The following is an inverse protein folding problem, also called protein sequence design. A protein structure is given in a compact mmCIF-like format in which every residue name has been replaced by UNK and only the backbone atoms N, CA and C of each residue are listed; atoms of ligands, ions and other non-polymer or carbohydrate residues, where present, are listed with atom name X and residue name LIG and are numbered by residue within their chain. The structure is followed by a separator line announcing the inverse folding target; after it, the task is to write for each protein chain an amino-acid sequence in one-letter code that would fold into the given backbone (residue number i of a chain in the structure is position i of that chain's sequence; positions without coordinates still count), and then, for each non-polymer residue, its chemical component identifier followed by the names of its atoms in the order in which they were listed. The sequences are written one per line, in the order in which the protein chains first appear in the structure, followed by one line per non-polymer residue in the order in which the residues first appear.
data_IF_851632578191
#
_entry.id   IF_851632578191
#
_cell.length_a   1.000
_cell.length_b   1.000
_cell.length_c   1.000
_cell.angle_alpha   90.00
_cell.angle_beta   90.00
_cell.angle_gamma   90.00
#
_symmetry.space_group_name_H-M   'P 1'
#
loop_
_entity.id
_entity.type
_entity.pdbx_description
1 polymer ?
#
# COMPACT_ATOMS: atom_id res chain seq x y z
N UNK A 1 -58.44 -10.04 0.90
CA UNK A 1 -57.22 -9.29 1.31
C UNK A 1 -56.23 -10.65 1.39
N UNK A 2 -55.33 -9.64 0.30
CA UNK A 2 -54.16 -10.54 0.09
C UNK A 2 -52.72 -9.63 -0.07
N UNK A 3 -52.37 -9.78 1.51
CA UNK A 3 -51.16 -9.01 1.89
C UNK A 3 -50.02 -9.95 0.82
N UNK A 4 -49.25 -8.79 0.30
CA UNK A 4 -47.73 -9.18 -0.18
C UNK A 4 -46.99 -9.34 0.37
N UNK A 5 -46.45 -10.45 1.26
CA UNK A 5 -45.05 -9.99 1.61
C UNK A 5 -43.95 -9.77 1.01
N UNK A 6 -43.44 -8.42 1.11
CA UNK A 6 -42.59 -7.52 0.69
C UNK A 6 -41.28 -7.93 1.40
N UNK A 7 -40.48 -8.55 0.41
CA UNK A 7 -39.39 -9.32 1.03
C UNK A 7 -38.39 -8.38 1.02
N UNK A 8 -37.79 -7.77 2.36
CA UNK A 8 -36.89 -6.08 2.21
C UNK A 8 -35.58 -7.38 1.70
N UNK A 9 -34.86 -7.20 0.93
CA UNK A 9 -33.90 -7.65 0.33
C UNK A 9 -32.69 -6.79 1.45
N UNK A 10 -31.84 -7.43 2.09
CA UNK A 10 -31.11 -7.07 3.13
C UNK A 10 -29.78 -6.98 2.19
N UNK A 11 -29.07 -5.52 2.44
CA UNK A 11 -27.93 -4.90 1.52
C UNK A 11 -26.26 -6.14 2.82
N UNK A 12 -25.59 -6.66 1.62
CA UNK A 12 -24.78 -7.20 2.32
C UNK A 12 -23.86 -6.62 3.29
N UNK A 13 -23.76 -7.53 4.30
CA UNK A 13 -23.09 -7.22 5.60
C UNK A 13 -21.53 -6.85 4.92
N UNK A 14 -20.54 -5.61 5.49
CA UNK A 14 -19.68 -5.51 5.03
C UNK A 14 -18.64 -6.57 6.58
N UNK A 15 -18.03 -7.06 5.93
CA UNK A 15 -17.28 -8.03 6.94
C UNK A 15 -15.87 -7.52 6.83
N UNK A 16 -15.18 -7.41 8.10
CA UNK A 16 -13.55 -6.86 7.77
C UNK A 16 -12.88 -8.58 8.06
N UNK A 17 -12.15 -8.66 6.82
CA UNK A 17 -11.60 -9.95 6.35
C UNK A 17 -10.09 -10.26 7.18
N UNK A 18 -9.41 -9.13 7.59
CA UNK A 18 -7.75 -9.14 8.14
C UNK A 18 -7.49 -8.12 8.77
N UNK A 19 -6.36 -7.93 9.64
CA UNK A 19 -6.27 -6.47 9.68
C UNK A 19 -4.11 -6.69 9.91
N UNK A 20 -3.79 -6.21 9.16
CA UNK A 20 -2.19 -6.26 8.77
C UNK A 20 -1.21 -4.93 9.51
N UNK A 21 -0.56 -5.58 10.56
CA UNK A 21 -0.04 -4.62 11.50
C UNK A 21 1.30 -5.02 11.50
N UNK A 22 2.05 -4.05 11.87
CA UNK A 22 3.60 -3.55 11.68
C UNK A 22 4.11 -1.82 11.40
N UNK A 23 3.35 -1.10 10.99
CA UNK A 23 3.60 0.68 10.76
C UNK A 23 3.51 0.87 12.33
N UNK A 24 4.35 1.89 12.73
CA UNK A 24 4.52 2.26 14.39
C UNK A 24 4.60 3.65 13.86
N UNK A 25 3.09 4.33 12.55
CA UNK A 25 2.37 6.18 12.75
C UNK A 25 1.34 5.11 11.63
N UNK A 26 0.98 6.36 11.55
CA UNK A 26 -0.25 6.48 10.47
C UNK A 26 -0.05 6.23 8.88
N UNK A 27 -0.85 5.40 8.61
CA UNK A 27 -0.97 4.27 7.12
C UNK A 27 -1.28 5.42 6.79
N UNK A 28 -0.73 6.04 5.28
CA UNK A 28 -1.13 7.36 4.65
C UNK A 28 -1.96 6.72 3.31
N UNK A 29 -1.33 5.80 2.82
CA UNK A 29 -1.53 5.20 1.34
C UNK A 29 -1.75 3.97 1.28
N UNK A 30 -2.23 3.42 -0.15
CA UNK A 30 -2.35 2.11 -0.04
C UNK A 30 -2.36 2.09 -1.74
N UNK A 31 -1.77 0.71 -2.29
CA UNK A 31 -1.93 0.53 -3.66
C UNK A 31 -1.45 -0.98 -4.24
N UNK A 32 -2.40 -1.47 -4.60
CA UNK A 32 -2.62 -3.25 -5.18
C UNK A 32 -1.41 -3.09 -6.45
N UNK A 33 -0.41 -4.19 -6.20
CA UNK A 33 -0.03 -4.91 -7.24
C UNK A 33 -0.58 -5.54 -8.11
N UNK A 34 0.12 -5.51 -9.63
CA UNK A 34 -0.59 -6.06 -10.83
C UNK A 34 -0.69 -7.73 -10.35
N UNK A 35 -2.10 -8.62 -10.38
CA UNK A 35 -2.11 -9.66 -10.05
C UNK A 35 -2.91 -9.88 -8.66
N UNK A 36 -3.20 -8.62 -7.81
CA UNK A 36 -4.16 -8.59 -6.91
C UNK A 36 -3.71 -9.02 -5.63
N UNK A 37 -2.90 -10.24 -5.40
CA UNK A 37 -2.72 -11.39 -4.13
C UNK A 37 -1.58 -9.83 -3.38
N UNK A 38 -1.10 -8.77 -3.78
CA UNK A 38 0.20 -8.09 -3.11
C UNK A 38 -0.36 -6.58 -2.85
N UNK A 39 0.08 -5.79 -1.90
CA UNK A 39 -0.07 -4.35 -1.56
C UNK A 39 1.03 -3.88 -1.33
N UNK A 40 1.43 -2.56 -1.31
CA UNK A 40 2.73 -2.14 -1.01
C UNK A 40 1.57 -0.33 -0.34
N UNK A 41 2.02 -0.81 0.98
CA UNK A 41 1.63 0.60 1.77
C UNK A 41 2.32 1.73 2.29
N UNK A 42 2.01 3.15 2.56
CA UNK A 42 3.31 3.81 3.47
C UNK A 42 2.62 4.65 4.48
N UNK A 43 3.39 4.90 5.32
CA UNK A 43 3.14 5.56 6.66
C UNK A 43 3.74 6.74 6.86
N UNK A 44 3.59 7.54 8.03
CA UNK A 44 4.10 8.58 8.43
C UNK A 44 5.11 8.20 9.24
N UNK A 45 5.42 6.52 9.40
CA UNK A 45 6.65 6.74 10.10
C UNK A 45 8.19 6.27 8.84
N UNK A 46 7.64 7.09 8.23
CA UNK A 46 8.78 6.89 6.88
C UNK A 46 9.06 5.97 6.38
N UNK A 47 8.71 4.66 6.21
CA UNK A 47 8.02 3.30 5.98
C UNK A 47 7.12 3.14 4.58
N UNK A 48 7.88 2.33 3.17
CA UNK A 48 6.83 1.44 2.64
C UNK A 48 6.99 0.34 3.04
N UNK A 49 6.14 -0.83 3.28
CA UNK A 49 5.78 -2.14 3.50
C UNK A 49 4.98 -2.75 1.96
N UNK A 50 5.34 -4.21 1.57
CA UNK A 50 4.79 -4.69 0.68
C UNK A 50 4.32 -6.40 1.65
N UNK A 51 2.60 -6.36 1.26
CA UNK A 51 2.15 -7.46 2.30
C UNK A 51 1.58 -8.19 1.48
N UNK A 52 1.51 -9.49 1.59
CA UNK A 52 0.70 -11.01 0.97
C UNK A 52 -1.04 -10.94 1.29
N UNK A 53 -1.69 -10.41 0.91
CA UNK A 53 -2.92 -10.30 1.32
C UNK A 53 -3.64 -11.76 1.15
N UNK A 54 -3.15 -12.76 1.14
CA UNK A 54 -3.62 -14.27 1.76
C UNK A 54 -3.13 -14.31 2.98
N UNK A 55 -2.02 -14.15 3.42
CA UNK A 55 -0.93 -14.55 4.43
C UNK A 55 -1.17 -13.47 5.58
N UNK A 56 -1.28 -12.48 5.27
CA UNK A 56 -1.30 -11.05 5.79
C UNK A 56 -0.07 -10.68 6.63
N UNK A 57 1.19 -11.15 5.90
CA UNK A 57 2.62 -10.95 6.45
C UNK A 57 3.00 -10.23 5.49
N UNK A 58 4.02 -9.47 6.37
CA UNK A 58 4.73 -8.45 5.64
C UNK A 58 5.87 -9.72 5.18
N UNK A 59 6.08 -9.19 3.47
CA UNK A 59 7.22 -9.72 2.64
C UNK A 59 8.43 -8.69 2.64
N UNK A 60 9.64 -9.23 3.33
CA UNK A 60 10.82 -8.93 3.26
C UNK A 60 10.74 -7.74 4.72
N UNK A 61 11.72 -7.03 4.67
CA UNK A 61 11.80 -5.38 5.40
C UNK A 61 10.94 -4.30 4.88
N UNK A 62 11.22 -3.19 6.40
CA UNK A 62 11.03 -1.63 5.79
C UNK A 62 11.27 -1.60 4.57
N UNK A 63 10.96 -0.73 3.46
CA UNK A 63 11.49 -0.28 2.61
C UNK A 63 11.68 1.50 2.77
N UNK A 64 13.11 1.41 3.05
CA UNK A 64 13.42 2.83 3.56
C UNK A 64 14.57 3.74 2.52
N UNK A 65 14.67 4.96 2.80
CA UNK A 65 15.94 5.57 1.99
C UNK A 65 16.77 5.97 3.46
N UNK A 66 18.20 5.86 3.20
CA UNK A 66 19.10 6.02 4.19
C UNK A 66 18.66 7.71 4.56
N UNK A 67 17.36 8.09 4.29
CA UNK A 67 17.16 9.34 4.86
C UNK A 67 16.77 9.67 6.24
N UNK A 68 16.87 10.68 7.01
CA UNK A 68 16.44 10.58 8.52
C UNK A 68 14.87 10.04 8.84
N UNK A 69 14.50 10.21 9.98
CA UNK A 69 13.45 9.66 10.29
C UNK A 69 11.51 10.54 10.00
N UNK A 70 12.29 11.33 9.17
CA UNK A 70 11.59 12.75 8.28
C UNK A 70 11.09 12.47 6.86
N UNK A 71 12.05 10.82 6.67
CA UNK A 71 11.03 11.18 4.96
C UNK A 71 9.86 10.11 5.32
N UNK A 72 8.62 10.83 6.08
CA UNK A 72 7.18 10.53 5.94
C UNK A 72 6.46 10.15 4.75
N UNK A 73 6.16 9.21 4.11
CA UNK A 73 5.13 9.32 2.68
C UNK A 73 4.06 9.51 3.17
N UNK A 74 4.06 10.52 1.89
CA UNK A 74 2.05 11.03 1.84
C UNK A 74 1.34 10.31 1.20
N UNK A 75 1.89 9.91 -0.01
CA UNK A 75 1.22 8.94 -1.34
C UNK A 75 1.82 8.07 -1.86
N UNK A 76 1.44 7.54 -2.33
CA UNK A 76 2.24 6.39 -3.13
C UNK A 76 1.41 5.87 -4.47
N UNK A 77 2.53 5.57 -5.73
CA UNK A 77 1.70 5.51 -6.89
C UNK A 77 2.68 4.28 -7.56
N UNK A 78 1.54 3.55 -8.19
CA UNK A 78 2.33 2.54 -8.90
C UNK A 78 2.18 2.58 -10.70
N UNK A 79 3.38 2.27 -10.88
CA UNK A 79 3.80 2.49 -12.62
C UNK A 79 3.20 1.48 -13.26
N UNK A 80 2.44 1.28 -14.54
CA UNK A 80 1.14 0.60 -15.21
C UNK A 80 2.12 -0.48 -15.47
N UNK A 81 3.52 -1.05 -15.50
CA UNK A 81 3.72 -2.18 -15.57
C UNK A 81 4.42 -3.15 -13.87
N UNK A 82 4.03 -2.16 -12.68
CA UNK A 82 4.06 -2.55 -11.11
C UNK A 82 5.25 -3.01 -10.82
N UNK A 83 6.24 -2.62 -11.87
CA UNK A 83 7.94 -3.12 -11.27
C UNK A 83 8.23 -1.60 -10.56
N UNK A 84 7.51 -0.14 -10.82
CA UNK A 84 8.31 0.65 -10.06
C UNK A 84 6.80 1.42 -8.99
N UNK A 85 7.22 1.67 -7.99
CA UNK A 85 6.65 2.57 -6.97
C UNK A 85 7.16 3.69 -7.09
N UNK A 86 6.60 5.02 -6.95
CA UNK A 86 7.13 6.45 -6.75
C UNK A 86 6.09 6.88 -4.93
N UNK A 87 7.48 7.29 -4.65
CA UNK A 87 6.17 7.92 -3.08
C UNK A 87 7.00 9.68 -2.83
N UNK A 88 5.78 10.02 -2.85
CA UNK A 88 6.20 11.70 -2.61
C UNK A 88 6.05 11.92 -0.97
N UNK A 89 7.44 12.53 -0.54
CA UNK A 89 7.81 12.95 1.12
C UNK A 89 7.61 14.28 1.43
N UNK A 90 7.26 14.92 2.89
CA UNK A 90 7.79 15.82 3.51
C UNK A 90 8.92 16.94 3.03
N UNK A 91 9.99 15.65 2.56
CA UNK A 91 11.48 16.19 3.23
C UNK A 91 11.53 16.92 1.18
N UNK A 92 10.39 16.95 0.18
CA UNK A 92 10.20 18.30 -1.08
C UNK A 92 10.88 16.51 -1.51
N UNK A 93 10.84 15.60 -1.54
CA UNK A 93 11.77 14.51 -2.67
C UNK A 93 10.73 13.65 -2.94
N UNK A 94 10.52 13.29 -4.85
CA UNK A 94 10.26 11.87 -5.03
C UNK A 94 11.33 10.68 -4.99
N UNK A 95 10.76 9.66 -4.42
CA UNK A 95 11.83 8.62 -4.44
C UNK A 95 10.56 7.47 -5.47
N UNK A 96 11.62 6.72 -5.86
CA UNK A 96 11.23 5.54 -7.09
C UNK A 96 12.02 4.38 -6.62
N UNK A 97 11.16 3.29 -6.37
CA UNK A 97 11.47 2.11 -5.51
C UNK A 97 11.35 0.99 -6.82
N UNK A 98 12.09 -0.09 -6.67
CA UNK A 98 12.15 -1.40 -7.49
C UNK A 98 11.32 -2.14 -6.25
N UNK A 99 10.09 -2.65 -7.01
CA UNK A 99 9.32 -3.28 -6.31
C UNK A 99 9.99 -4.83 -5.87
N UNK A 100 10.44 -5.06 -6.88
CA UNK A 100 11.07 -6.64 -6.49
C UNK A 100 12.02 -6.87 -5.34
N UNK A 101 12.95 -5.62 -5.42
CA UNK A 101 13.87 -5.90 -4.07
C UNK A 101 13.50 -4.65 -3.46
N UNK A 102 12.51 -3.81 -3.36
CA UNK A 102 12.12 -3.03 -2.44
C UNK A 102 13.03 -1.45 -2.20
N UNK A 103 14.38 -1.37 -2.72
CA UNK A 103 14.92 -0.94 -2.63
C UNK A 103 14.86 0.64 -3.68
N UNK A 104 15.36 1.79 -3.41
CA UNK A 104 15.26 2.71 -3.92
C UNK A 104 15.88 2.89 -5.80
N UNK A 105 15.76 3.67 -6.45
CA UNK A 105 16.33 3.64 -7.57
C UNK A 105 17.43 5.03 -7.61
N UNK A 106 18.47 5.04 -7.73
CA UNK A 106 18.82 6.01 -8.16
C UNK A 106 19.83 6.24 -9.00
N UNK A 107 19.07 5.99 -9.69
CA UNK A 107 20.19 6.54 -11.21
C UNK A 107 18.48 6.38 -11.93
N UNK A 108 18.76 7.94 -13.23
CA UNK A 108 17.45 8.24 -13.99
C UNK A 108 17.18 6.64 -15.12
N UNK A 109 15.46 6.17 -14.60
CA UNK A 109 14.57 5.27 -15.07
C UNK A 109 14.26 5.69 -16.28
N UNK A 110 14.54 5.13 -17.64
CA UNK A 110 13.53 5.17 -18.63
C UNK A 110 12.62 4.42 -18.61
N UNK A 111 11.75 5.34 -19.05
CA UNK A 111 10.07 4.70 -18.84
C UNK A 111 9.49 4.11 -20.30
#
# INVERSE_FOLDING_TARGET
MSSKTSTKQQAPAVTQIQTMRGHTDEVRDVVHLPGGRRIITCSSDGSLRLWDLVSGAQIGGDWRDNGARESAAYKIALSPNGKIVSSGSQDGKVRLWDVKTGRVISEPVNF
#
